data_IF_943800361209
#
_entry.id   IF_943800361209
#
_cell.length_a   1.000
_cell.length_b   1.000
_cell.length_c   1.000
_cell.angle_alpha   90.00
_cell.angle_beta   90.00
_cell.angle_gamma   90.00
#
_symmetry.space_group_name_H-M   'P 1'
#
loop_
_entity.id
_entity.type
_entity.pdbx_description
1 polymer ?
#
# COMPACT_ATOMS: atom_id res chain seq x y z
N UNK A 1 4.78 3.19 -43.14
CA UNK A 1 5.14 4.63 -43.15
C UNK A 1 4.88 5.30 -41.75
N UNK A 2 5.80 4.87 -40.55
CA UNK A 2 5.76 5.47 -39.25
C UNK A 2 6.73 5.93 -38.33
N UNK A 3 8.11 5.05 -38.69
CA UNK A 3 9.07 5.49 -37.77
C UNK A 3 9.64 6.76 -37.65
N UNK A 4 9.45 7.64 -38.97
CA UNK A 4 9.93 8.96 -39.15
C UNK A 4 9.29 9.78 -38.44
N UNK A 5 7.99 10.19 -37.92
CA UNK A 5 7.38 10.91 -37.07
C UNK A 5 7.52 10.56 -35.99
N UNK A 6 7.72 9.60 -35.31
CA UNK A 6 8.46 9.45 -33.94
C UNK A 6 9.91 10.04 -33.55
N UNK A 7 10.56 9.55 -34.78
CA UNK A 7 12.23 10.32 -34.38
C UNK A 7 12.51 11.73 -34.12
N UNK A 8 11.76 12.09 -34.99
CA UNK A 8 11.28 13.63 -35.55
C UNK A 8 10.75 14.47 -33.63
N UNK A 9 10.01 13.46 -33.38
CA UNK A 9 8.86 13.90 -32.36
C UNK A 9 9.62 14.19 -31.26
N UNK A 10 10.64 12.82 -31.23
CA UNK A 10 11.65 12.51 -30.02
C UNK A 10 12.87 13.60 -30.17
N UNK A 11 13.21 14.29 -31.05
CA UNK A 11 14.36 15.30 -32.04
C UNK A 11 13.83 16.68 -30.68
N UNK A 12 12.84 17.10 -31.38
CA UNK A 12 11.95 18.14 -30.61
C UNK A 12 11.83 18.17 -29.13
N UNK A 13 12.17 17.24 -28.65
CA UNK A 13 12.22 17.40 -27.12
C UNK A 13 13.16 18.17 -26.37
N UNK A 14 14.75 17.37 -27.10
CA UNK A 14 16.11 17.73 -26.20
C UNK A 14 16.27 18.96 -27.24
N UNK A 15 15.99 20.29 -26.80
CA UNK A 15 16.56 21.33 -27.54
C UNK A 15 18.02 21.61 -27.49
N UNK A 16 18.59 20.58 -27.02
CA UNK A 16 20.52 20.85 -27.23
C UNK A 16 20.75 20.51 -28.60
N UNK A 17 21.88 21.26 -29.18
CA UNK A 17 22.36 21.56 -30.18
C UNK A 17 23.18 20.01 -30.53
N UNK A 18 23.01 19.71 -31.75
CA UNK A 18 23.53 18.40 -31.92
C UNK A 18 24.95 18.29 -31.86
N UNK A 19 26.04 17.38 -31.11
CA UNK A 19 27.38 17.58 -31.79
C UNK A 19 28.05 17.13 -32.91
N UNK A 20 29.29 17.29 -33.35
CA UNK A 20 29.39 16.77 -34.36
C UNK A 20 29.49 15.75 -34.90
N UNK A 21 29.22 14.51 -34.14
CA UNK A 21 28.90 13.14 -34.39
C UNK A 21 27.66 12.73 -34.80
N UNK A 22 26.31 13.95 -34.34
CA UNK A 22 25.09 13.31 -34.08
C UNK A 22 24.89 12.81 -32.82
N UNK A 23 25.30 12.77 -31.83
CA UNK A 23 24.83 12.68 -30.69
C UNK A 23 24.18 13.70 -29.91
N UNK A 24 22.79 14.09 -28.85
CA UNK A 24 21.92 14.97 -28.68
C UNK A 24 23.27 15.23 -27.65
N UNK A 25 24.02 16.25 -26.99
CA UNK A 25 25.43 16.71 -26.61
C UNK A 25 24.83 16.41 -24.67
N UNK A 26 23.51 16.45 -24.23
CA UNK A 26 23.20 16.07 -22.47
C UNK A 26 23.15 14.66 -22.55
N UNK A 27 23.51 13.65 -23.55
CA UNK A 27 23.07 12.25 -23.19
C UNK A 27 24.97 12.33 -22.94
N UNK A 28 26.00 12.88 -23.54
CA UNK A 28 27.11 12.59 -23.30
C UNK A 28 27.83 13.40 -22.29
N UNK A 29 26.98 14.40 -21.98
CA UNK A 29 27.38 15.14 -20.67
C UNK A 29 26.88 14.56 -19.27
N UNK A 30 25.71 13.70 -19.66
CA UNK A 30 25.57 12.62 -18.50
C UNK A 30 25.97 11.33 -18.37
N UNK A 31 26.50 11.31 -19.66
CA UNK A 31 27.36 9.90 -19.55
C UNK A 31 28.96 10.07 -18.76
N UNK A 32 29.58 11.40 -19.04
CA UNK A 32 30.60 12.18 -18.72
C UNK A 32 30.28 11.78 -16.81
N UNK A 33 29.10 12.31 -16.57
CA UNK A 33 29.00 12.47 -15.35
C UNK A 33 28.39 11.25 -14.22
N UNK A 34 28.44 10.59 -15.04
CA UNK A 34 27.68 8.78 -14.44
C UNK A 34 29.56 8.43 -14.46
N UNK A 35 30.21 8.42 -15.50
CA UNK A 35 31.36 7.67 -15.51
C UNK A 35 32.56 8.45 -14.63
N UNK A 36 32.12 9.67 -14.08
CA UNK A 36 33.56 10.62 -13.41
C UNK A 36 32.88 10.54 -11.70
N UNK A 37 31.49 9.85 -11.45
CA UNK A 37 31.63 9.59 -9.86
C UNK A 37 32.02 8.47 -9.50
N UNK A 38 32.59 8.59 -8.30
CA UNK A 38 33.90 8.03 -8.52
C UNK A 38 32.68 6.89 -7.63
N UNK A 39 33.19 5.63 -8.09
CA UNK A 39 32.30 4.16 -6.97
C UNK A 39 33.06 4.49 -6.11
N UNK A 40 32.49 4.32 -4.71
CA UNK A 40 32.71 4.11 -3.33
C UNK A 40 33.11 2.98 -3.31
N UNK A 41 34.43 2.52 -3.98
CA UNK A 41 34.37 0.92 -3.43
C UNK A 41 34.93 0.73 -2.38
N UNK A 42 34.20 0.56 -1.14
CA UNK A 42 34.20 0.29 0.00
C UNK A 42 35.22 -1.07 0.48
N UNK A 43 35.94 -1.21 0.62
CA UNK A 43 36.75 -1.91 1.28
C UNK A 43 36.58 -2.56 2.27
N UNK A 44 35.54 -3.78 2.62
CA UNK A 44 34.41 -3.90 3.79
C UNK A 44 35.60 -5.29 3.83
N UNK A 45 36.82 -4.88 4.33
CA UNK A 45 37.62 -6.54 4.37
C UNK A 45 38.31 -6.00 5.96
N UNK A 46 37.01 -5.76 7.08
CA UNK A 46 37.68 -5.63 8.61
C UNK A 46 36.46 -5.91 9.04
N UNK A 47 36.13 -7.12 9.61
CA UNK A 47 35.51 -8.14 10.96
C UNK A 47 36.96 -7.73 12.04
N UNK A 48 36.08 -6.79 13.08
CA UNK A 48 36.46 -7.13 14.67
C UNK A 48 35.94 -7.83 14.99
N UNK A 49 36.63 -9.52 15.15
CA UNK A 49 36.50 -10.43 16.19
C UNK A 49 36.16 -9.75 17.50
N UNK A 50 34.79 -9.89 17.95
CA UNK A 50 34.06 -9.62 19.62
C UNK A 50 34.28 -10.92 19.90
N UNK A 51 35.73 -11.33 20.73
CA UNK A 51 35.38 -12.20 21.97
C UNK A 51 36.78 -11.89 22.75
N UNK A 52 36.65 -11.68 23.83
CA UNK A 52 36.91 -11.53 25.32
C UNK A 52 36.12 -10.18 25.90
N UNK A 53 35.51 -10.40 26.46
CA UNK A 53 35.29 -9.77 27.85
C UNK A 53 35.74 -10.72 28.93
N UNK A 54 36.40 -9.80 30.07
CA UNK A 54 36.90 -11.01 31.49
C UNK A 54 35.56 -11.03 32.34
N UNK A 55 35.81 -11.94 33.11
CA UNK A 55 35.09 -11.86 34.33
C UNK A 55 35.26 -10.72 35.37
N UNK A 56 33.99 -9.72 36.09
CA UNK A 56 34.10 -9.51 36.95
C UNK A 56 33.30 -9.81 37.91
N UNK A 57 33.69 -10.52 38.71
CA UNK A 57 33.44 -10.28 39.90
C UNK A 57 31.82 -10.42 40.88
N UNK A 58 31.61 -11.38 41.48
CA UNK A 58 30.60 -11.33 42.45
C UNK A 58 30.89 -11.03 43.61
N UNK A 59 29.82 -10.31 44.36
CA UNK A 59 29.90 -9.30 45.76
C UNK A 59 27.65 -9.98 46.37
N UNK A 60 27.42 -10.53 47.48
CA UNK A 60 26.25 -10.68 47.82
C UNK A 60 25.89 -9.71 48.72
N UNK A 61 24.60 -9.63 49.24
CA UNK A 61 23.65 -9.30 50.20
C UNK A 61 22.86 -7.99 49.64
N UNK A 62 22.03 -7.47 50.35
CA UNK A 62 20.75 -8.29 51.29
C UNK A 62 19.67 -7.96 51.17
N UNK A 63 18.69 -8.00 51.40
CA UNK A 63 17.36 -7.90 51.20
C UNK A 63 16.47 -7.21 52.15
N UNK A 64 15.49 -6.52 51.70
CA UNK A 64 14.54 -6.18 52.70
C UNK A 64 13.19 -5.92 52.61
N UNK A 65 11.93 -7.01 52.98
CA UNK A 65 10.55 -6.30 52.40
C UNK A 65 10.21 -4.95 52.91
N UNK A 66 8.95 -4.43 52.18
CA UNK A 66 7.82 -4.30 52.92
C UNK A 66 6.94 -3.31 52.23
N UNK A 67 6.20 -2.96 51.22
CA UNK A 67 4.32 -2.24 51.39
C UNK A 67 4.63 -1.21 51.80
N UNK A 68 3.84 -0.25 51.54
CA UNK A 68 2.70 1.06 51.37
C UNK A 68 2.62 1.60 50.06
N UNK A 69 1.19 1.62 50.49
CA UNK A 69 -0.30 2.36 49.23
C UNK A 69 -0.20 3.87 49.13
N UNK A 70 -0.01 4.42 48.26
CA UNK A 70 -0.73 5.73 47.98
C UNK A 70 -1.22 5.74 46.22
N UNK A 71 -2.07 5.64 46.54
CA UNK A 71 -3.17 6.88 46.19
C UNK A 71 -2.39 8.01 44.42
N UNK A 72 -4.02 8.20 44.24
CA UNK A 72 -3.94 9.10 42.72
C UNK A 72 -3.28 10.51 42.66
N UNK A 73 -3.34 10.71 41.81
CA UNK A 73 -2.67 12.14 41.01
C UNK A 73 -2.04 11.90 39.89
N UNK A 74 -2.82 12.72 38.37
CA UNK A 74 -2.64 14.06 38.20
C UNK A 74 -1.59 13.90 37.04
N UNK A 75 -1.71 13.63 35.70
CA UNK A 75 -1.49 14.64 34.88
C UNK A 75 -0.32 15.12 34.32
N UNK A 76 -0.15 14.70 32.61
CA UNK A 76 0.55 16.14 31.69
C UNK A 76 1.66 15.51 31.22
N UNK A 77 1.60 15.65 29.87
CA UNK A 77 2.79 16.14 29.08
C UNK A 77 4.13 15.83 28.65
N UNK A 78 4.51 15.55 27.38
CA UNK A 78 5.08 16.23 26.42
C UNK A 78 5.24 15.30 25.15
N UNK A 79 4.17 15.52 24.30
CA UNK A 79 4.63 14.54 23.16
C UNK A 79 5.88 15.74 22.37
N UNK A 80 6.77 15.48 22.01
CA UNK A 80 7.59 15.99 21.26
C UNK A 80 8.06 15.50 20.14
N UNK A 81 6.95 15.70 18.51
CA UNK A 81 6.76 15.66 17.84
C UNK A 81 8.33 16.79 16.78
N UNK A 82 9.17 16.43 17.02
CA UNK A 82 10.40 17.39 16.24
C UNK A 82 10.22 16.74 14.38
N UNK A 83 9.21 17.89 13.86
CA UNK A 83 9.03 17.80 12.32
C UNK A 83 10.77 18.45 11.89
N UNK A 84 11.79 17.50 11.02
CA UNK A 84 12.43 18.18 10.41
C UNK A 84 11.57 18.43 8.87
N UNK A 85 11.66 19.68 8.98
CA UNK A 85 11.06 20.13 7.47
C UNK A 85 11.98 20.51 6.83
N UNK A 86 12.89 19.30 6.21
CA UNK A 86 13.97 19.39 5.32
C UNK A 86 13.10 19.75 4.23
N UNK A 87 13.65 21.28 3.38
CA UNK A 87 12.82 21.54 2.16
C UNK A 87 13.57 21.22 1.55
N UNK A 88 13.16 20.05 0.02
CA UNK A 88 13.32 19.52 -1.26
C UNK A 88 13.00 20.65 -2.33
N UNK A 89 13.65 21.65 -1.99
CA UNK A 89 13.31 22.33 -3.56
C UNK A 89 14.40 21.82 -4.72
N UNK A 90 13.91 21.02 -5.29
CA UNK A 90 14.78 19.80 -6.24
C UNK A 90 14.04 19.47 -7.38
N UNK A 91 13.39 20.79 -8.42
CA UNK A 91 13.51 19.81 -9.75
C UNK A 91 12.42 19.00 -10.54
N UNK A 92 11.16 19.64 -10.69
CA UNK A 92 10.39 18.66 -11.54
C UNK A 92 10.72 18.26 -13.22
N UNK A 93 11.16 17.52 -13.15
CA UNK A 93 11.86 16.87 -14.38
C UNK A 93 12.08 15.35 -14.08
N UNK A 94 11.43 13.99 -14.92
CA UNK A 94 11.10 12.72 -14.90
C UNK A 94 10.09 12.71 -13.69
N UNK A 95 8.97 12.75 -13.65
CA UNK A 95 7.74 12.23 -12.82
C UNK A 95 7.74 10.79 -13.05
N UNK A 96 7.81 10.23 -11.96
CA UNK A 96 7.45 8.93 -12.05
C UNK A 96 6.01 8.80 -12.11
N UNK A 97 5.34 8.16 -12.75
CA UNK A 97 3.98 8.47 -13.24
C UNK A 97 2.77 7.33 -12.50
N UNK A 98 3.63 6.47 -11.57
CA UNK A 98 2.92 5.19 -11.07
C UNK A 98 2.54 5.44 -9.89
N UNK A 99 0.88 4.73 -9.33
CA UNK A 99 0.60 5.42 -7.95
C UNK A 99 1.01 4.27 -7.47
N UNK A 100 1.55 3.18 -7.29
CA UNK A 100 2.80 2.12 -6.45
C UNK A 100 3.93 2.88 -6.11
N UNK A 101 4.82 4.00 -6.98
CA UNK A 101 5.14 5.06 -6.23
C UNK A 101 5.09 5.27 -4.76
N UNK A 102 3.86 5.69 -5.00
CA UNK A 102 3.47 6.40 -3.53
C UNK A 102 2.75 5.46 -2.36
N UNK A 103 2.68 3.79 -2.95
CA UNK A 103 1.56 2.93 -2.34
C UNK A 103 2.51 2.39 -0.83
N UNK A 104 1.79 1.97 0.25
CA UNK A 104 2.29 1.28 1.32
C UNK A 104 1.97 0.55 1.47
N UNK A 105 2.29 -0.08 2.40
CA UNK A 105 1.72 -2.00 3.14
C UNK A 105 0.94 -1.87 4.02
N UNK A 106 0.69 -0.44 4.58
CA UNK A 106 -0.53 -0.35 5.67
C UNK A 106 -1.22 1.27 4.81
N UNK A 107 -2.25 0.81 5.20
CA UNK A 107 -3.14 1.59 4.40
C UNK A 107 -3.63 2.69 5.80
N UNK A 108 -3.96 3.53 5.41
CA UNK A 108 -4.74 4.73 6.48
C UNK A 108 -6.01 4.80 6.30
N UNK A 109 -6.25 4.73 7.66
CA UNK A 109 -8.62 5.36 7.45
C UNK A 109 -8.79 6.62 7.05
N UNK A 110 -9.67 6.42 5.94
CA UNK A 110 -10.08 8.14 5.80
C UNK A 110 -11.73 8.34 5.85
N UNK A 111 -11.88 9.52 6.13
CA UNK A 111 -13.36 9.96 6.57
C UNK A 111 -14.23 9.56 5.23
N UNK A 112 -15.39 9.57 5.42
CA UNK A 112 -16.90 8.96 4.44
C UNK A 112 -16.58 10.17 3.20
N UNK A 113 -16.21 11.46 3.73
CA UNK A 113 -16.27 12.94 2.95
C UNK A 113 -15.10 12.94 2.40
N UNK A 114 -14.21 11.97 1.93
CA UNK A 114 -12.79 12.19 1.23
C UNK A 114 -13.41 12.44 -0.59
N UNK A 115 -12.33 13.03 -1.00
CA UNK A 115 -12.42 13.11 -2.36
C UNK A 115 -12.59 11.72 -3.13
N UNK A 116 -11.78 11.03 -2.86
CA UNK A 116 -11.93 9.03 -3.24
C UNK A 116 -12.76 8.71 -3.00
N UNK A 117 -13.52 8.85 -1.93
CA UNK A 117 -14.63 8.43 -1.25
C UNK A 117 -16.11 8.69 -2.05
N UNK A 118 -15.85 10.21 -2.19
CA UNK A 118 -17.24 10.56 -2.82
C UNK A 118 -16.95 9.94 -4.61
N UNK A 119 -15.64 10.01 -4.84
CA UNK A 119 -15.68 9.55 -6.53
C UNK A 119 -16.68 7.82 -6.16
N UNK A 120 -16.31 7.03 -5.76
CA UNK A 120 -16.64 5.88 -5.55
C UNK A 120 -18.27 5.92 -5.37
N UNK A 121 -18.54 6.52 -4.69
CA UNK A 121 -19.59 6.69 -4.01
C UNK A 121 -21.01 6.99 -5.49
N UNK A 122 -19.78 8.18 -6.28
CA UNK A 122 -20.63 8.57 -7.30
C UNK A 122 -20.69 8.03 -8.65
N UNK A 123 -19.78 6.89 -8.63
CA UNK A 123 -19.29 5.92 -9.85
C UNK A 123 -20.45 4.50 -9.08
N UNK A 124 -20.60 4.12 -7.87
CA UNK A 124 -21.62 2.94 -7.72
C UNK A 124 -22.93 3.42 -7.62
N UNK A 125 -23.47 4.60 -7.74
CA UNK A 125 -24.71 5.37 -7.38
C UNK A 125 -25.62 4.95 -8.95
N UNK A 126 -24.58 4.57 -10.10
CA UNK A 126 -25.56 4.17 -11.10
C UNK A 126 -26.31 3.00 -11.02
N UNK A 127 -25.30 2.01 -10.02
CA UNK A 127 -25.75 0.30 -9.82
C UNK A 127 -26.73 0.44 -8.77
N UNK A 128 -26.37 1.38 -7.74
CA UNK A 128 -27.62 1.20 -6.23
C UNK A 128 -26.95 2.38 -5.56
N UNK A 129 -28.13 2.58 -5.76
CA UNK A 129 -28.46 3.94 -4.27
C UNK A 129 -28.10 3.61 -2.89
N UNK A 130 -28.28 2.23 -2.71
CA UNK A 130 -28.70 1.80 -1.03
C UNK A 130 -27.62 1.36 -0.60
N UNK A 131 -26.35 1.39 -1.73
CA UNK A 131 -24.94 0.74 -1.22
C UNK A 131 -24.12 2.10 -0.62
N UNK A 132 -23.88 1.83 1.13
CA UNK A 132 -22.98 2.65 1.91
C UNK A 132 -21.44 1.85 2.12
N UNK A 133 -20.47 3.09 2.21
CA UNK A 133 -19.70 2.83 2.92
C UNK A 133 -19.10 2.33 3.90
N UNK A 134 -18.76 1.05 3.95
CA UNK A 134 -18.00 -0.03 5.45
C UNK A 134 -16.95 0.41 6.00
N UNK A 135 -16.06 -0.01 4.76
CA UNK A 135 -14.72 0.16 5.09
C UNK A 135 -13.74 1.13 4.02
N UNK A 136 -13.11 2.58 4.33
CA UNK A 136 -11.96 3.05 3.65
C UNK A 136 -10.54 3.00 3.87
N UNK A 137 -9.95 2.78 3.04
CA UNK A 137 -8.61 3.24 3.23
C UNK A 137 -8.04 4.13 2.25
N UNK A 138 -7.08 4.80 2.34
CA UNK A 138 -5.92 4.93 1.44
C UNK A 138 -4.30 4.67 1.78
N UNK A 139 -3.96 4.20 0.50
CA UNK A 139 -2.40 3.95 0.34
C UNK A 139 -1.84 4.83 -0.51
N UNK A 140 -0.76 5.82 -0.43
CA UNK A 140 -0.34 6.61 -1.09
C UNK A 140 -1.51 8.00 -1.84
N UNK A 141 -1.66 7.79 -3.05
CA UNK A 141 -2.36 8.72 -3.92
C UNK A 141 -4.14 7.91 -3.93
N UNK A 142 -3.99 6.74 -3.78
CA UNK A 142 -4.97 5.87 -4.32
C UNK A 142 -5.83 5.32 -2.56
N UNK A 143 -7.05 5.66 -3.22
CA UNK A 143 -8.62 5.29 -2.00
C UNK A 143 -9.01 4.20 -2.34
N UNK A 144 -8.98 3.30 -1.42
CA UNK A 144 -9.84 1.75 -1.53
C UNK A 144 -10.71 1.75 -0.61
N UNK A 145 -12.29 1.76 -1.21
CA UNK A 145 -13.73 1.81 -0.61
C UNK A 145 -14.54 0.33 -0.65
N UNK A 146 -14.77 0.17 0.46
CA UNK A 146 -15.84 -1.26 0.51
C UNK A 146 -17.03 -0.69 1.06
N UNK A 147 -18.05 -1.10 0.31
CA UNK A 147 -19.26 -0.50 0.17
C UNK A 147 -20.29 -2.15 0.42
N UNK A 148 -21.16 -1.73 1.17
CA UNK A 148 -22.30 -2.81 1.35
C UNK A 148 -24.08 -2.24 1.51
N UNK A 149 -24.98 -3.12 1.41
CA UNK A 149 -26.14 -2.70 1.62
C UNK A 149 -26.36 -3.69 3.20
N UNK A 150 -28.28 -3.15 2.87
CA UNK A 150 -29.10 -4.42 4.00
C UNK A 150 -29.50 -5.50 3.94
N UNK A 151 -29.16 -5.94 2.40
CA UNK A 151 -28.94 -7.30 1.66
C UNK A 151 -28.04 -7.93 1.92
N UNK A 152 -26.76 -7.33 1.62
CA UNK A 152 -25.28 -7.91 1.58
C UNK A 152 -24.81 -8.11 0.88
N UNK A 153 -25.52 -7.16 -0.40
CA UNK A 153 -24.34 -6.81 -1.42
C UNK A 153 -23.66 -5.85 -1.31
N UNK A 154 -22.36 -6.35 -1.99
CA UNK A 154 -20.95 -5.30 -1.94
C UNK A 154 -20.42 -4.99 -3.15
N UNK A 155 -19.76 -4.12 -3.02
CA UNK A 155 -19.02 -3.25 -3.77
C UNK A 155 -17.56 -2.84 -3.38
N UNK A 156 -16.64 -2.73 -3.86
CA UNK A 156 -15.33 -2.33 -4.26
C UNK A 156 -14.80 -1.39 -4.78
N UNK A 157 -14.41 -0.44 -4.51
CA UNK A 157 -13.67 0.58 -5.39
C UNK A 157 -12.39 1.08 -5.37
N UNK A 158 -11.37 1.22 -6.18
CA UNK A 158 -10.31 1.91 -5.75
C UNK A 158 -10.31 3.24 -6.27
N UNK A 159 -9.73 4.60 -5.89
CA UNK A 159 -10.05 5.92 -6.68
C UNK A 159 -8.60 6.63 -6.51
N UNK A 160 -7.76 6.93 -7.19
CA UNK A 160 -6.64 7.57 -7.36
C UNK A 160 -6.47 9.31 -7.84
N UNK A 161 -6.56 10.14 -6.67
CA UNK A 161 -7.08 11.39 -6.76
C UNK A 161 -5.68 11.62 -7.51
N UNK A 162 -5.90 12.22 -9.08
CA UNK A 162 -4.70 12.95 -9.66
C UNK A 162 -5.99 14.10 -10.53
N UNK A 163 -4.79 15.44 -10.50
CA UNK A 163 -5.54 16.80 -10.91
C UNK A 163 -6.16 15.74 -12.29
N UNK A 164 -7.22 16.16 -12.65
CA UNK A 164 -8.19 15.54 -13.71
C UNK A 164 -8.44 14.17 -14.00
N UNK A 165 -7.90 13.40 -13.03
CA UNK A 165 -7.80 11.89 -13.50
C UNK A 165 -9.72 12.22 -13.04
N UNK A 166 -10.76 10.87 -13.27
CA UNK A 166 -11.71 10.09 -13.15
C UNK A 166 -11.36 9.16 -12.12
N UNK A 167 -12.14 8.37 -11.31
CA UNK A 167 -11.83 7.27 -10.30
C UNK A 167 -11.45 5.78 -10.63
N UNK A 168 -10.21 4.81 -10.81
CA UNK A 168 -9.97 3.81 -11.06
C UNK A 168 -11.16 3.21 -10.49
N UNK A 169 -12.28 2.65 -10.65
CA UNK A 169 -12.70 1.36 -9.87
C UNK A 169 -12.81 0.59 -10.83
N UNK A 170 -13.06 -1.07 -10.13
CA UNK A 170 -13.25 -2.34 -10.63
C UNK A 170 -14.25 -2.98 -9.95
N UNK A 171 -15.68 -2.71 -10.84
CA UNK A 171 -16.85 -3.50 -10.30
C UNK A 171 -16.69 -5.08 -10.40
N UNK A 172 -16.79 -6.05 -9.16
CA UNK A 172 -17.08 -7.17 -9.01
C UNK A 172 -18.64 -7.16 -8.48
N UNK A 173 -19.71 -7.55 -8.90
CA UNK A 173 -21.11 -7.85 -8.32
C UNK A 173 -20.61 -9.11 -7.83
N UNK A 174 -20.52 -9.26 -6.62
CA UNK A 174 -20.75 -10.82 -5.48
C UNK A 174 -22.58 -10.98 -5.45
N UNK A 175 -22.89 -11.45 -6.43
CA UNK A 175 -24.75 -12.02 -6.34
C UNK A 175 -24.87 -12.73 -5.44
N UNK A 176 -23.97 -13.16 -4.29
CA UNK A 176 -24.39 -14.27 -3.11
C UNK A 176 -24.47 -13.61 -1.99
N UNK A 177 -25.25 -14.09 -1.52
CA UNK A 177 -26.27 -13.78 0.07
C UNK A 177 -25.39 -13.30 1.51
N UNK A 178 -25.70 -12.68 1.51
CA UNK A 178 -24.57 -12.53 3.04
C UNK A 178 -24.59 -13.65 3.86
N UNK A 179 -23.40 -13.59 4.27
CA UNK A 179 -22.70 -14.90 4.79
C UNK A 179 -23.76 -15.31 6.31
N UNK A 180 -23.69 -16.14 6.84
CA UNK A 180 -24.24 -16.87 8.16
C UNK A 180 -23.05 -15.76 9.05
N UNK A 181 -23.28 -15.98 10.38
CA UNK A 181 -22.03 -14.85 11.48
C UNK A 181 -20.87 -15.76 11.22
N UNK A 182 -20.03 -15.27 11.03
CA UNK A 182 -18.81 -16.22 11.55
C UNK A 182 -18.51 -16.53 12.14
N UNK A 183 -17.61 -17.37 12.76
CA UNK A 183 -16.88 -17.55 13.89
C UNK A 183 -16.07 -16.68 14.52
N UNK A 184 -16.06 -16.14 15.60
CA UNK A 184 -14.81 -15.25 16.37
C UNK A 184 -13.79 -15.12 15.82
N UNK A 185 -13.41 -16.12 15.77
CA UNK A 185 -11.40 -16.19 15.07
C UNK A 185 -11.64 -16.01 13.48
N UNK A 186 -12.62 -16.54 12.43
CA UNK A 186 -12.67 -16.71 11.24
C UNK A 186 -12.67 -15.80 10.66
N UNK A 187 -11.81 -16.06 9.48
CA UNK A 187 -11.86 -14.39 8.10
C UNK A 187 -12.74 -15.08 6.84
N UNK A 188 -13.42 -14.70 6.37
CA UNK A 188 -14.22 -15.18 5.20
C UNK A 188 -13.61 -13.91 4.06
N UNK A 189 -13.09 -14.68 2.71
CA UNK A 189 -13.18 -14.07 1.22
C UNK A 189 -14.37 -13.55 0.88
N UNK A 190 -15.16 -12.18 0.55
CA UNK A 190 -15.75 -12.30 -0.69
C UNK A 190 -15.04 -11.46 -1.77
N UNK A 191 -13.97 -10.61 -1.85
CA UNK A 191 -13.39 -10.09 -3.00
C UNK A 191 -11.72 -10.73 -3.05
N UNK A 192 -11.26 -11.68 -4.02
CA UNK A 192 -10.42 -11.06 -4.84
C UNK A 192 -10.11 -11.29 -6.28
N UNK A 193 -9.91 -9.79 -6.72
CA UNK A 193 -10.00 -9.47 -7.86
C UNK A 193 -8.54 -8.44 -8.17
N UNK A 194 -7.95 -9.18 -9.30
CA UNK A 194 -7.00 -8.43 -10.12
C UNK A 194 -7.42 -7.33 -11.32
N UNK A 195 -7.01 -5.95 -11.45
CA UNK A 195 -7.35 -5.47 -12.11
C UNK A 195 -6.23 -5.25 -13.19
N UNK A 196 -5.89 -5.07 -14.47
CA UNK A 196 -5.10 -5.16 -15.37
C UNK A 196 -4.89 -3.87 -16.47
N UNK A 197 -3.84 -4.08 -17.02
CA UNK A 197 -3.44 -2.93 -17.81
C UNK A 197 -4.23 -2.57 -18.99
N UNK A 198 -4.83 -4.02 -19.98
CA UNK A 198 -4.97 -3.92 -20.95
C UNK A 198 -6.55 -3.26 -20.86
N UNK A 199 -7.67 -3.75 -19.90
CA UNK A 199 -8.55 -3.41 -19.42
C UNK A 199 -8.43 -1.54 -19.30
N UNK A 200 -7.21 -1.10 -18.73
CA UNK A 200 -6.90 -0.04 -18.38
C UNK A 200 -6.58 1.35 -19.72
N UNK A 201 -5.88 0.54 -20.54
CA UNK A 201 -5.22 0.82 -21.95
C UNK A 201 -6.27 1.74 -22.57
N UNK A 202 -7.30 0.85 -22.64
CA UNK A 202 -9.10 1.07 -22.97
C UNK A 202 -9.23 2.45 -22.89
N UNK A 203 -8.97 3.14 -21.59
CA UNK A 203 -9.30 3.81 -21.50
C UNK A 203 -8.12 5.07 -21.15
N UNK A 204 -7.69 4.99 -20.99
CA UNK A 204 -6.21 5.96 -20.92
C UNK A 204 -5.53 5.78 -19.63
N UNK A 205 -5.39 4.67 -18.67
CA UNK A 205 -5.33 4.65 -16.95
C UNK A 205 -4.33 3.76 -17.08
N UNK A 206 -3.94 3.97 -15.60
CA UNK A 206 -2.45 3.19 -14.82
C UNK A 206 -1.67 2.04 -15.89
N UNK A 207 -0.07 2.42 -15.83
CA UNK A 207 0.74 1.76 -16.49
C UNK A 207 0.93 -0.11 -15.55
N UNK A 208 0.27 -0.16 -14.79
CA UNK A 208 0.67 -1.09 -13.55
C UNK A 208 -0.69 -1.76 -13.34
N UNK A 209 -1.11 -3.00 -12.69
CA UNK A 209 -2.43 -3.35 -12.45
C UNK A 209 -2.41 -3.57 -10.60
N UNK A 210 -3.69 -3.98 -10.26
CA UNK A 210 -3.87 -4.24 -8.98
C UNK A 210 -4.45 -5.77 -8.46
N UNK A 211 -4.16 -5.38 -7.51
CA UNK A 211 -4.67 -6.95 -6.72
C UNK A 211 -5.54 -6.40 -5.79
N UNK A 212 -6.77 -6.52 -4.82
CA UNK A 212 -8.02 -6.42 -4.02
C UNK A 212 -8.51 -7.65 -3.68
N UNK A 213 -8.13 -7.98 -2.34
CA UNK A 213 -8.57 -8.54 -1.28
C UNK A 213 -10.01 -7.81 -0.80
N UNK A 214 -10.63 -8.24 -0.28
CA UNK A 214 -11.69 -7.90 0.75
C UNK A 214 -12.96 -9.28 0.89
N UNK A 215 -13.61 -8.90 2.48
CA UNK A 215 -14.04 -9.80 3.05
C UNK A 215 -14.86 -9.62 4.38
N UNK A 216 -15.19 -10.56 5.17
CA UNK A 216 -15.50 -10.85 6.72
C UNK A 216 -14.88 -11.06 7.40
N UNK A 217 -14.05 -10.35 8.81
CA UNK A 217 -13.77 -11.00 10.15
C UNK A 217 -14.39 -11.56 11.21
N UNK A 218 -14.38 -12.55 11.79
CA UNK A 218 -15.26 -12.22 13.35
C UNK A 218 -14.52 -11.56 14.40
N UNK A 219 -15.44 -11.43 15.27
CA UNK A 219 -15.13 -10.66 16.49
C UNK A 219 -13.52 -10.77 17.13
N UNK A 220 -13.22 -11.24 17.11
CA UNK A 220 -11.89 -11.87 17.52
C UNK A 220 -10.58 -11.11 16.94
N UNK A 221 -10.74 -11.03 15.31
CA UNK A 221 -9.76 -10.98 14.46
C UNK A 221 -8.84 -9.57 14.83
N UNK A 222 -8.35 -9.36 15.44
CA UNK A 222 -7.27 -7.80 15.88
C UNK A 222 -6.05 -7.64 14.50
N UNK A 223 -6.16 -8.58 13.52
CA UNK A 223 -5.17 -8.15 12.30
C UNK A 223 -5.37 -9.17 11.79
N UNK A 224 -5.14 -8.52 9.92
CA UNK A 224 -4.74 -9.43 9.03
C UNK A 224 -3.31 -9.01 8.20
N UNK A 225 -2.53 -10.19 7.91
CA UNK A 225 -1.69 -9.20 7.20
C UNK A 225 -1.12 -10.56 5.84
N UNK A 226 -1.92 -9.73 4.84
CA UNK A 226 -1.75 -10.72 3.40
C UNK A 226 0.27 -10.74 3.13
N UNK A 227 -0.24 -12.33 2.77
CA UNK A 227 1.36 -12.24 1.75
C UNK A 227 1.18 -12.30 0.55
N UNK A 228 2.00 -11.06 -0.08
CA UNK A 228 1.90 -10.76 -1.70
C UNK A 228 3.08 -10.75 -2.09
N UNK A 229 3.50 -10.43 -3.60
CA UNK A 229 4.97 -10.14 -4.26
C UNK A 229 5.45 -8.61 -4.43
N UNK A 230 4.22 -7.86 -3.70
CA UNK A 230 4.63 -6.63 -3.23
C UNK A 230 5.38 -6.57 -1.65
N UNK A 231 5.55 -7.43 -1.09
CA UNK A 231 5.55 -7.90 0.58
C UNK A 231 4.41 -7.93 1.14
N UNK A 232 4.74 -8.17 2.17
CA UNK A 232 4.00 -8.05 3.03
C UNK A 232 2.50 -6.82 3.63
N UNK A 233 1.52 -7.27 3.52
CA UNK A 233 0.49 -6.07 3.43
C UNK A 233 -0.29 -5.98 4.53
N UNK A 234 -1.01 -5.29 5.17
CA UNK A 234 -1.55 -5.28 6.55
C UNK A 234 -2.79 -4.57 6.20
N UNK A 235 -3.68 -5.43 6.05
CA UNK A 235 -5.24 -5.14 5.71
C UNK A 235 -5.68 -3.73 6.83
N UNK A 236 -6.56 -3.08 6.35
CA UNK A 236 -7.46 -2.19 7.45
C UNK A 236 -8.76 -3.15 7.64
N UNK A 237 -8.94 -3.08 8.56
CA UNK A 237 -10.35 -3.67 9.26
C UNK A 237 -11.32 -2.57 9.86
N UNK A 238 -12.85 -2.39 10.03
CA UNK A 238 -13.72 -1.86 10.53
C UNK A 238 -14.72 -2.73 10.42
N UNK A 239 -15.88 -2.62 11.47
CA UNK A 239 -17.32 -2.99 11.56
C UNK A 239 -17.18 -4.18 10.66
N UNK A 240 -16.33 -5.44 11.20
CA UNK A 240 -16.21 -6.89 11.06
C UNK A 240 -15.83 -7.44 9.60
N UNK A 241 -15.25 -6.20 8.86
CA UNK A 241 -14.92 -6.56 7.48
C UNK A 241 -13.51 -5.56 7.47
N UNK A 242 -12.32 -6.55 6.72
CA UNK A 242 -11.55 -6.15 5.98
C UNK A 242 -11.13 -5.76 4.40
N UNK A 243 -9.99 -5.13 4.62
CA UNK A 243 -9.71 -4.68 2.89
C UNK A 243 -7.99 -4.50 2.72
N UNK A 244 -7.95 -4.95 2.08
CA UNK A 244 -6.33 -4.04 0.57
C UNK A 244 -6.24 -4.55 -0.21
N UNK A 245 -5.46 -3.30 -0.68
CA UNK A 245 -5.02 -3.88 -2.48
C UNK A 245 -3.37 -3.54 -2.27
N UNK A 246 -3.34 -3.97 -3.48
CA UNK A 246 -1.57 -3.73 -3.37
C UNK A 246 -1.15 -3.99 -5.45
N UNK A 247 -0.36 -3.04 -5.55
CA UNK A 247 0.26 -3.24 -7.08
C UNK A 247 1.08 -4.45 -7.22
N UNK A 248 0.93 -4.85 -8.86
CA UNK A 248 1.39 -6.22 -9.21
C UNK A 248 1.73 -6.05 -10.64
N UNK A 249 2.68 -6.56 -10.84
CA UNK A 249 3.91 -6.75 -12.12
C UNK A 249 3.46 -8.32 -12.80
N UNK A 250 2.89 -9.00 -13.17
CA UNK A 250 2.07 -10.26 -13.55
C UNK A 250 0.66 -10.10 -13.57
N UNK A 251 0.61 -10.46 -14.48
CA UNK A 251 -1.15 -10.32 -14.92
C UNK A 251 -1.87 -12.24 -15.19
N UNK A 252 -1.17 -13.16 -15.26
CA UNK A 252 -1.26 -14.10 -15.49
C UNK A 252 -2.11 -15.13 -14.52
N UNK A 253 -2.53 -14.42 -13.20
CA UNK A 253 -3.77 -15.27 -12.30
C UNK A 253 -4.09 -13.59 -12.22
N UNK A 254 -5.79 -13.65 -12.52
CA UNK A 254 -6.96 -12.90 -12.51
C UNK A 254 -7.51 -13.09 -10.84
N UNK A 255 -7.19 -14.19 -10.43
CA UNK A 255 -8.19 -15.21 -9.15
C UNK A 255 -6.71 -15.55 -8.28
N UNK A 256 -6.11 -14.44 -8.05
CA UNK A 256 -4.71 -15.01 -6.80
C UNK A 256 -5.00 -15.81 -5.72
N UNK A 257 -4.22 -16.92 -5.28
CA UNK A 257 -4.82 -17.31 -4.22
C UNK A 257 -3.90 -16.82 -2.76
N UNK A 258 -3.98 -16.20 -2.14
CA UNK A 258 -3.82 -15.16 -1.09
C UNK A 258 -3.36 -15.92 0.17
N UNK A 259 -2.37 -16.21 0.65
CA UNK A 259 -2.03 -16.92 2.35
C UNK A 259 -1.93 -15.26 3.35
N UNK A 260 -3.16 -15.55 4.16
CA UNK A 260 -3.15 -14.39 5.07
C UNK A 260 -2.68 -15.23 6.94
N UNK A 261 -1.53 -14.07 7.32
CA UNK A 261 -1.71 -14.12 8.61
C UNK A 261 -2.76 -13.59 9.81
N UNK A 262 -3.74 -14.41 10.12
CA UNK A 262 -4.47 -13.98 11.06
C UNK A 262 -4.16 -13.64 12.19
N UNK A 263 -3.98 -12.60 13.54
CA UNK A 263 -4.00 -12.50 14.28
C UNK A 263 -5.16 -11.74 15.37
N UNK A 264 -5.65 -12.68 16.24
CA UNK A 264 -6.74 -12.58 17.48
C UNK A 264 -5.79 -11.94 18.11
N UNK A 265 -7.23 -11.34 19.04
CA UNK A 265 -7.63 -10.33 20.10
C UNK A 265 -6.37 -10.84 21.43
N UNK A 266 -6.28 -12.23 21.46
CA UNK A 266 -5.78 -12.61 22.67
C UNK A 266 -4.33 -12.88 22.25
N UNK A 267 -3.63 -12.54 20.93
CA UNK A 267 -2.71 -12.63 20.32
C UNK A 267 -2.24 -14.45 19.84
N UNK A 268 -3.24 -15.02 19.67
CA UNK A 268 -3.33 -16.38 18.70
C UNK A 268 -2.41 -16.36 17.16
N UNK A 269 -1.69 -16.39 16.32
CA UNK A 269 -1.39 -16.31 14.77
C UNK A 269 -1.73 -17.56 14.10
N UNK A 270 -2.32 -17.63 13.61
CA UNK A 270 -2.69 -18.77 12.00
C UNK A 270 -2.38 -18.18 10.84
N UNK A 271 -1.91 -18.91 9.71
CA UNK A 271 -2.16 -18.53 8.52
C UNK A 271 -3.32 -19.10 7.90
N UNK A 272 -4.00 -18.90 7.07
CA UNK A 272 -4.98 -19.46 5.88
C UNK A 272 -4.96 -18.85 4.58
N UNK A 273 -5.47 -19.88 3.84
CA UNK A 273 -5.50 -19.16 2.37
C UNK A 273 -6.72 -18.40 2.24
N UNK A 274 -6.60 -17.62 1.27
CA UNK A 274 -8.06 -16.57 1.08
C UNK A 274 -7.86 -16.59 -0.33
N UNK A 275 -9.43 -17.35 -1.04
CA UNK A 275 -9.89 -17.50 -2.28
C UNK A 275 -10.91 -16.69 -2.17
N UNK A 276 -11.35 -16.32 -3.70
CA UNK A 276 -12.76 -15.32 -3.86
C UNK A 276 -13.56 -16.43 -4.16
N UNK A 277 -14.76 -16.27 -3.53
CA UNK A 277 -16.24 -16.83 -3.82
C UNK A 277 -16.22 -16.85 -5.50
N UNK A 278 -16.31 -17.92 -5.80
CA UNK A 278 -16.29 -18.57 -7.31
C UNK A 278 -18.05 -18.81 -7.45
#
# INVERSE_FOLDING_TARGET
MRTTTLENTLRTLDPAPPTGDGRPARADADLHRILATPRDSGDRSDHPSVGDRPAVGARPLVGRPRRARWRAGLVAVAAATLMVTTGVVGIDILRPTTASATWTPVGDAVPADAPGVQQCEQWWQIESSELRPVLQERRGDTTLVLAADDQGRELLCTATLRDGQEPIGGMTSVEDAPIAQLAPHEVSTTFVDTTFEEAMRQNGWQAEGSTTVAGDVGEDVARVVLETDAGPVVASLADGRFAAWWPIEDDSDTHPEVRAQITTADGETRTETLRGRG
#
